data_IF_544906750781
#
_entry.id   IF_544906750781
#
_cell.length_a   1.000
_cell.length_b   1.000
_cell.length_c   1.000
_cell.angle_alpha   90.00
_cell.angle_beta   90.00
_cell.angle_gamma   90.00
#
_symmetry.space_group_name_H-M   'P 1'
#
loop_
_entity.id
_entity.type
_entity.pdbx_description
1 polymer ?
#
# COMPACT_ATOMS: atom_id res chain seq x y z
N UNK A 1 -50.08 -50.61 -30.43
CA UNK A 1 -48.34 -50.63 -30.28
C UNK A 1 -47.76 -49.74 -30.78
N UNK A 2 -48.15 -48.68 -31.52
CA UNK A 2 -47.99 -47.51 -31.86
C UNK A 2 -47.60 -46.12 -30.57
N UNK A 3 -47.96 -46.17 -29.09
CA UNK A 3 -47.96 -45.26 -28.23
C UNK A 3 -46.78 -45.78 -27.34
N UNK A 4 -46.52 -46.72 -27.20
CA UNK A 4 -44.87 -47.23 -26.53
C UNK A 4 -43.78 -47.38 -27.50
N UNK A 5 -44.06 -47.00 -28.60
CA UNK A 5 -42.58 -46.26 -29.89
C UNK A 5 -42.58 -45.13 -29.31
N UNK A 6 -43.31 -43.87 -28.92
CA UNK A 6 -42.82 -42.74 -29.29
C UNK A 6 -42.49 -42.68 -28.16
N UNK A 7 -42.55 -43.13 -26.59
CA UNK A 7 -42.09 -42.94 -25.25
C UNK A 7 -40.94 -43.44 -25.35
N UNK A 8 -40.71 -44.57 -25.59
CA UNK A 8 -39.10 -45.04 -25.36
C UNK A 8 -38.06 -44.13 -26.25
N UNK A 9 -38.34 -44.00 -27.44
CA UNK A 9 -37.65 -42.49 -28.19
C UNK A 9 -37.30 -41.36 -27.78
N UNK A 10 -38.45 -40.66 -26.83
CA UNK A 10 -38.58 -39.82 -26.04
C UNK A 10 -38.16 -39.65 -24.82
N UNK A 11 -38.15 -40.89 -24.14
CA UNK A 11 -37.05 -41.67 -22.74
C UNK A 11 -35.45 -41.40 -23.27
N UNK A 12 -34.94 -42.00 -24.58
CA UNK A 12 -33.38 -42.22 -24.89
C UNK A 12 -32.93 -40.76 -25.52
N UNK A 13 -33.72 -39.45 -26.18
CA UNK A 13 -33.49 -38.39 -26.53
C UNK A 13 -33.18 -37.44 -25.03
N UNK A 14 -34.17 -37.45 -24.26
CA UNK A 14 -33.57 -36.86 -22.65
C UNK A 14 -32.32 -37.44 -21.63
N UNK A 15 -32.28 -38.72 -21.95
CA UNK A 15 -31.32 -39.39 -21.67
C UNK A 15 -29.69 -38.63 -21.97
N UNK A 16 -30.12 -38.97 -23.76
CA UNK A 16 -28.82 -38.40 -24.52
C UNK A 16 -28.07 -36.48 -24.03
N UNK A 17 -30.16 -35.90 -23.99
CA UNK A 17 -29.46 -34.67 -23.60
C UNK A 17 -28.87 -34.46 -21.86
N UNK A 18 -29.81 -35.31 -21.23
CA UNK A 18 -28.50 -34.88 -19.73
C UNK A 18 -27.19 -35.57 -19.63
N UNK A 19 -26.83 -36.34 -20.51
CA UNK A 19 -25.63 -37.32 -20.31
C UNK A 19 -24.95 -36.24 -20.77
N UNK A 20 -25.78 -35.10 -22.59
CA UNK A 20 -24.32 -34.10 -22.86
C UNK A 20 -24.16 -32.84 -22.06
N UNK A 21 -25.35 -32.43 -21.47
CA UNK A 21 -25.08 -31.29 -20.56
C UNK A 21 -24.12 -31.66 -18.90
N UNK A 22 -24.45 -32.87 -18.75
CA UNK A 22 -23.04 -33.81 -17.84
C UNK A 22 -21.63 -33.30 -18.27
N UNK A 23 -21.74 -33.59 -19.53
CA UNK A 23 -20.30 -33.60 -20.11
C UNK A 23 -19.94 -31.99 -20.27
N UNK A 24 -20.79 -31.18 -20.53
CA UNK A 24 -20.12 -29.92 -20.73
C UNK A 24 -20.14 -29.09 -19.69
N UNK A 25 -20.66 -29.68 -17.88
CA UNK A 25 -20.11 -29.09 -16.55
C UNK A 25 -18.67 -29.85 -16.02
N UNK A 26 -17.83 -30.41 -16.75
CA UNK A 26 -16.25 -30.76 -16.61
C UNK A 26 -15.20 -29.92 -17.60
N UNK A 27 -15.45 -28.58 -18.13
CA UNK A 27 -14.78 -28.01 -19.05
C UNK A 27 -15.10 -27.21 -18.66
N UNK A 28 -15.22 -26.67 -16.99
CA UNK A 28 -15.36 -24.92 -16.30
C UNK A 28 -13.65 -25.06 -15.26
N UNK A 29 -13.44 -25.85 -15.44
CA UNK A 29 -11.71 -25.62 -14.72
C UNK A 29 -10.60 -25.37 -15.02
N UNK A 30 -10.32 -24.52 -15.98
CA UNK A 30 -8.78 -23.93 -16.59
C UNK A 30 -8.32 -24.14 -15.16
N UNK A 31 -7.46 -24.57 -14.41
CA UNK A 31 -6.28 -24.36 -13.27
C UNK A 31 -6.01 -23.70 -13.91
N UNK A 32 -5.43 -22.15 -13.74
CA UNK A 32 -4.20 -21.53 -13.95
C UNK A 32 -3.24 -22.18 -13.33
N UNK A 33 -2.25 -22.55 -14.61
CA UNK A 33 -0.74 -22.77 -14.35
C UNK A 33 -0.32 -22.23 -13.52
N UNK A 34 0.44 -22.73 -13.20
CA UNK A 34 1.03 -21.86 -11.61
C UNK A 34 2.31 -21.24 -12.60
N UNK A 35 2.65 -20.20 -12.86
CA UNK A 35 3.38 -19.57 -13.38
C UNK A 35 4.93 -20.14 -13.04
N UNK A 36 5.23 -20.92 -13.43
CA UNK A 36 6.94 -21.16 -13.19
C UNK A 36 7.51 -20.53 -12.96
N UNK A 37 8.35 -19.90 -12.34
CA UNK A 37 8.59 -18.75 -12.18
C UNK A 37 10.06 -19.35 -12.18
N UNK A 38 10.75 -19.45 -13.53
CA UNK A 38 12.05 -19.96 -13.65
C UNK A 38 13.26 -19.64 -12.71
N UNK A 39 13.56 -20.59 -12.34
CA UNK A 39 14.42 -20.52 -10.97
C UNK A 39 16.01 -20.48 -11.26
N UNK A 40 15.97 -19.40 -12.88
CA UNK A 40 17.22 -18.63 -13.20
C UNK A 40 17.74 -17.26 -12.48
N UNK A 41 18.80 -17.29 -12.32
CA UNK A 41 19.28 -16.23 -11.20
C UNK A 41 18.39 -15.06 -12.01
N UNK A 42 17.36 -14.43 -11.16
CA UNK A 42 16.60 -13.26 -11.26
C UNK A 42 17.52 -11.87 -11.43
N UNK A 43 17.61 -11.43 -12.16
CA UNK A 43 18.38 -10.20 -12.40
C UNK A 43 17.54 -8.94 -11.96
N UNK A 44 18.17 -8.28 -10.76
CA UNK A 44 17.90 -6.90 -10.06
C UNK A 44 18.41 -5.61 -10.18
N UNK A 45 19.22 -5.95 -11.23
CA UNK A 45 20.12 -5.21 -11.90
C UNK A 45 19.47 -4.12 -12.84
N UNK A 46 19.33 -3.24 -12.21
CA UNK A 46 18.00 -2.12 -13.63
C UNK A 46 18.71 -0.43 -12.86
N UNK A 47 18.54 0.19 -13.78
CA UNK A 47 19.08 1.80 -13.77
C UNK A 47 17.65 2.20 -12.04
N UNK A 48 16.31 1.63 -13.28
CA UNK A 48 15.36 2.40 -12.33
C UNK A 48 14.93 1.14 -11.93
N UNK A 49 13.92 0.76 -10.53
CA UNK A 49 13.74 -0.34 -9.72
C UNK A 49 12.34 0.09 -9.03
N UNK A 50 11.47 -0.50 -9.31
CA UNK A 50 10.15 -0.74 -8.57
C UNK A 50 10.41 -1.81 -8.01
N UNK A 51 9.82 -1.62 -6.47
CA UNK A 51 9.92 -2.76 -5.40
C UNK A 51 8.25 -2.37 -5.31
N UNK A 52 7.29 -3.71 -4.88
CA UNK A 52 5.75 -3.87 -4.71
C UNK A 52 5.42 -4.72 -3.81
N UNK A 53 4.90 -4.08 -2.11
CA UNK A 53 5.11 -5.43 -1.49
C UNK A 53 3.14 -5.14 -1.82
N UNK A 54 2.71 -6.55 -1.55
CA UNK A 54 1.36 -7.40 -1.73
C UNK A 54 0.86 -8.07 -0.32
N UNK A 55 0.01 -7.56 0.04
CA UNK A 55 -0.69 -7.72 1.32
C UNK A 55 -0.76 -9.60 1.39
N UNK A 56 -1.34 -9.47 0.18
CA UNK A 56 -1.90 -10.54 0.25
C UNK A 56 -3.19 -11.26 0.90
N UNK A 57 -3.46 -12.05 0.83
CA UNK A 57 -4.96 -12.49 1.73
C UNK A 57 -4.84 -12.45 2.81
N UNK A 58 -5.81 -11.99 3.77
CA UNK A 58 -5.68 -11.82 5.66
C UNK A 58 -5.56 -13.05 6.30
N UNK A 59 -4.63 -13.58 6.64
CA UNK A 59 -4.78 -15.13 7.34
C UNK A 59 -4.48 -16.14 6.59
N UNK A 60 -3.99 -15.98 5.23
CA UNK A 60 -3.57 -16.78 3.80
C UNK A 60 -1.82 -16.90 4.57
N UNK A 61 -1.10 -15.98 5.14
CA UNK A 61 0.34 -16.11 4.73
C UNK A 61 1.20 -16.33 3.55
N UNK A 62 0.58 -15.80 2.45
CA UNK A 62 0.63 -15.43 1.06
C UNK A 62 1.33 -13.66 0.52
N UNK A 63 1.40 -13.25 1.22
CA UNK A 63 2.38 -11.61 1.69
C UNK A 63 3.82 -12.32 0.16
N UNK A 64 3.66 -11.09 -0.90
CA UNK A 64 4.78 -11.21 -1.55
C UNK A 64 5.55 -9.80 -2.09
N UNK A 65 6.93 -9.41 -2.68
CA UNK A 65 6.86 -8.61 -2.89
C UNK A 65 7.14 -8.99 -4.24
N UNK A 66 6.83 -7.93 -5.31
CA UNK A 66 6.54 -7.95 -6.83
C UNK A 66 7.78 -6.95 -6.92
N UNK A 67 8.94 -7.14 -8.12
CA UNK A 67 9.71 -6.10 -8.91
C UNK A 67 9.73 -5.86 -9.93
N UNK A 68 9.68 -4.74 -10.44
CA UNK A 68 9.23 -4.33 -11.96
C UNK A 68 10.64 -3.32 -12.16
N UNK A 69 11.02 -3.54 -13.48
CA UNK A 69 11.91 -2.69 -13.84
C UNK A 69 11.36 -1.95 -15.56
N UNK A 70 11.36 -0.55 -14.98
CA UNK A 70 10.84 0.37 -15.27
C UNK A 70 11.03 0.22 -16.82
N UNK A 71 12.57 0.21 -17.37
CA UNK A 71 13.31 0.38 -18.41
C UNK A 71 13.21 -0.81 -19.39
N UNK A 72 13.08 -2.03 -18.89
CA UNK A 72 12.79 -2.84 -20.10
C UNK A 72 11.40 -3.79 -19.74
N UNK A 73 10.48 -3.41 -18.62
CA UNK A 73 9.02 -3.41 -18.13
C UNK A 73 9.06 -5.17 -18.06
N UNK A 74 10.04 -5.89 -17.20
CA UNK A 74 10.21 -6.71 -16.96
C UNK A 74 9.46 -7.01 -15.51
N UNK A 75 8.78 -7.77 -15.12
CA UNK A 75 8.13 -8.40 -14.05
C UNK A 75 8.30 -9.57 -13.60
N UNK A 76 9.29 -9.28 -11.98
CA UNK A 76 9.68 -10.57 -11.08
C UNK A 76 8.17 -10.76 -10.32
N UNK A 77 7.47 -11.73 -9.81
CA UNK A 77 5.86 -11.41 -9.47
C UNK A 77 6.37 -11.43 -7.82
N UNK A 78 7.10 -12.30 -7.20
CA UNK A 78 7.77 -12.73 -6.02
C UNK A 78 9.21 -12.56 -5.73
N UNK A 79 9.44 -11.56 -5.71
CA UNK A 79 11.47 -11.78 -5.80
C UNK A 79 11.53 -12.35 -4.43
N UNK A 80 10.76 -11.84 -3.25
CA UNK A 80 11.06 -12.54 -1.78
C UNK A 80 11.05 -14.06 -1.72
N UNK A 81 10.29 -14.55 -2.58
CA UNK A 81 10.77 -16.20 -2.91
C UNK A 81 11.57 -16.75 -3.50
N UNK A 82 12.08 -16.01 -4.54
CA UNK A 82 12.65 -16.49 -5.27
C UNK A 82 14.07 -16.55 -5.26
N UNK A 83 14.22 -15.93 -3.99
CA UNK A 83 15.77 -15.41 -3.66
C UNK A 83 15.94 -15.82 -2.51
N UNK A 84 14.52 -16.57 -1.84
CA UNK A 84 14.48 -17.13 -0.48
C UNK A 84 13.53 -18.44 -0.82
N UNK A 85 14.12 -19.45 -1.13
CA UNK A 85 12.55 -20.32 -1.70
C UNK A 85 12.69 -21.31 -0.08
N UNK A 86 13.28 -21.41 1.14
CA UNK A 86 13.03 -21.90 2.36
C UNK A 86 12.68 -20.82 3.54
N UNK A 87 12.35 -19.68 3.28
CA UNK A 87 11.47 -18.44 3.91
C UNK A 87 10.55 -18.07 3.38
N UNK A 88 9.33 -18.29 4.56
CA UNK A 88 8.19 -17.79 4.22
C UNK A 88 7.85 -16.05 4.51
N UNK A 89 7.75 -15.03 3.58
CA UNK A 89 7.92 -13.35 4.19
C UNK A 89 6.66 -13.23 5.19
N UNK A 90 5.55 -14.18 5.30
CA UNK A 90 4.38 -14.05 6.13
C UNK A 90 3.07 -13.17 5.67
N UNK A 91 2.35 -13.04 6.37
CA UNK A 91 0.93 -12.70 6.29
C UNK A 91 0.59 -10.97 6.09
N UNK A 92 0.54 -10.14 5.44
CA UNK A 92 0.55 -8.86 5.45
C UNK A 92 1.21 -8.01 5.21
N UNK A 93 2.36 -7.98 3.94
CA UNK A 93 3.48 -7.45 3.73
C UNK A 93 2.80 -5.71 3.06
N UNK A 94 2.96 -5.18 4.49
CA UNK A 94 2.04 -3.93 4.12
C UNK A 94 3.14 -2.71 3.67
N UNK A 95 4.19 -2.79 4.17
CA UNK A 95 5.13 -1.19 3.81
C UNK A 95 6.82 -2.10 3.27
N UNK A 96 7.33 -1.24 3.06
CA UNK A 96 8.52 -1.52 2.22
C UNK A 96 9.42 0.03 2.75
N UNK A 97 10.69 0.35 3.33
CA UNK A 97 11.88 1.01 3.55
C UNK A 97 12.87 0.81 3.35
N UNK A 98 13.51 1.69 2.26
CA UNK A 98 15.37 1.08 2.08
C UNK A 98 15.80 2.06 2.82
N UNK A 99 16.82 1.51 3.84
CA UNK A 99 17.68 1.81 5.34
C UNK A 99 19.07 1.83 4.84
N UNK A 100 19.75 2.29 4.09
CA UNK A 100 21.26 2.13 4.20
C UNK A 100 21.19 1.08 2.83
N UNK A 101 21.87 -0.24 2.96
CA UNK A 101 22.14 -1.08 2.11
C UNK A 101 20.95 -2.50 2.27
N UNK A 102 19.79 -1.82 3.40
CA UNK A 102 18.90 -2.80 2.84
C UNK A 102 17.47 -2.61 2.98
N UNK A 103 16.61 -3.20 2.59
CA UNK A 103 15.40 -3.26 2.43
C UNK A 103 14.34 -3.61 3.62
N UNK A 104 13.60 -2.60 4.34
CA UNK A 104 12.64 -3.44 5.65
C UNK A 104 11.57 -3.52 5.35
N UNK A 105 11.18 -4.85 5.41
CA UNK A 105 9.72 -5.70 4.91
C UNK A 105 9.03 -5.55 5.94
N UNK A 106 7.98 -4.32 6.10
CA UNK A 106 6.92 -4.81 7.51
C UNK A 106 5.58 -5.48 7.10
N UNK A 107 6.07 -6.40 7.78
CA UNK A 107 5.20 -7.56 7.69
C UNK A 107 3.91 -7.58 8.50
N UNK A 108 2.99 -7.01 8.63
CA UNK A 108 1.78 -6.44 9.89
C UNK A 108 1.21 -7.60 10.66
N UNK A 109 0.37 -8.73 10.05
CA UNK A 109 -0.16 -9.70 10.38
C UNK A 109 0.59 -11.06 10.84
N UNK A 110 2.21 -10.68 11.23
CA UNK A 110 3.32 -11.63 11.12
C UNK A 110 4.07 -11.08 12.47
N UNK A 111 3.93 -9.36 12.66
CA UNK A 111 4.02 -9.07 13.86
C UNK A 111 5.79 -8.99 13.80
N UNK A 112 6.33 -8.60 12.34
CA UNK A 112 7.59 -8.63 12.20
C UNK A 112 7.79 -7.62 10.97
N UNK A 113 9.09 -7.28 11.20
CA UNK A 113 9.92 -6.56 9.95
C UNK A 113 11.35 -7.78 9.59
N UNK A 114 11.01 -8.29 8.25
CA UNK A 114 12.11 -8.83 7.35
C UNK A 114 13.24 -7.82 6.83
N UNK A 115 14.46 -8.21 7.15
CA UNK A 115 15.17 -7.45 6.68
C UNK A 115 15.70 -8.25 5.50
N UNK A 116 16.27 -7.52 4.23
CA UNK A 116 16.62 -8.12 3.19
C UNK A 116 17.58 -7.31 2.57
N UNK A 117 18.85 -7.76 1.93
CA UNK A 117 19.90 -7.05 0.77
C UNK A 117 19.40 -6.39 0.08
N UNK A 118 19.82 -5.42 -0.14
CA UNK A 118 19.06 -4.34 -0.87
C UNK A 118 20.05 -5.09 -2.86
N UNK A 119 20.90 -5.82 -2.58
CA UNK A 119 22.11 -5.85 -3.98
C UNK A 119 21.18 -7.04 -4.31
N UNK A 120 20.82 -8.14 -3.46
CA UNK A 120 20.06 -9.22 -4.09
C UNK A 120 18.94 -9.85 -3.33
N UNK A 121 18.38 -8.97 -2.50
CA UNK A 121 17.09 -9.22 -1.87
C UNK A 121 16.94 -10.42 -1.14
N UNK A 122 18.56 -11.57 -0.73
CA UNK A 122 18.19 -12.15 0.20
C UNK A 122 17.90 -11.75 1.56
N UNK A 123 17.57 -12.82 2.34
CA UNK A 123 16.97 -12.35 3.50
C UNK A 123 18.39 -12.22 4.24
N UNK A 124 18.47 -11.35 5.54
CA UNK A 124 19.30 -11.42 6.82
C UNK A 124 18.77 -11.50 8.23
N UNK A 125 18.04 -10.99 8.26
CA UNK A 125 17.10 -11.33 9.73
C UNK A 125 16.05 -10.92 9.47
N UNK A 126 15.17 -10.99 11.34
CA UNK A 126 13.51 -10.07 11.13
C UNK A 126 14.03 -9.81 12.89
N UNK A 127 13.43 -8.42 12.76
CA UNK A 127 13.35 -7.41 14.16
C UNK A 127 11.31 -8.26 14.24
N UNK A 128 11.65 -8.55 15.54
CA UNK A 128 10.39 -9.28 16.41
C UNK A 128 10.08 -8.42 17.39
N UNK A 129 8.90 -8.83 18.29
CA UNK A 129 8.09 -7.82 19.26
C UNK A 129 7.04 -7.03 18.81
N UNK A 130 6.56 -6.56 17.87
CA UNK A 130 5.79 -5.62 17.55
C UNK A 130 4.31 -6.75 17.57
N UNK A 131 2.83 -5.52 17.97
CA UNK A 131 1.89 -6.37 17.76
C UNK A 131 1.06 -6.48 16.74
N UNK A 132 1.07 -4.87 15.34
CA UNK A 132 0.71 -5.05 14.21
C UNK A 132 1.49 -3.96 13.35
N UNK A 133 2.89 -4.17 13.17
CA UNK A 133 3.63 -2.73 12.74
C UNK A 133 3.32 -2.88 11.47
N UNK A 134 3.34 -1.05 10.92
CA UNK A 134 2.13 -0.75 9.71
C UNK A 134 3.78 0.04 8.89
N UNK A 135 4.29 0.81 9.36
CA UNK A 135 5.51 1.28 9.05
C UNK A 135 6.91 1.84 9.88
N UNK A 136 8.11 1.74 9.02
CA UNK A 136 9.47 1.96 9.61
C UNK A 136 10.16 3.14 9.06
N UNK A 137 10.27 4.75 9.82
CA UNK A 137 10.88 5.59 9.67
C UNK A 137 12.43 5.58 10.32
N UNK A 138 13.38 5.82 9.18
CA UNK A 138 14.74 6.32 9.75
C UNK A 138 14.45 7.95 10.49
N UNK A 139 14.88 8.09 11.75
CA UNK A 139 14.66 9.41 12.05
C UNK A 139 16.00 9.73 12.50
N UNK A 140 17.46 8.80 12.42
CA UNK A 140 18.58 9.45 12.49
C UNK A 140 19.80 7.82 11.95
N UNK A 141 21.08 7.87 11.99
CA UNK A 141 21.61 7.31 11.47
C UNK A 141 21.39 5.53 11.93
N UNK A 142 21.29 5.86 13.28
CA UNK A 142 21.41 4.88 14.08
C UNK A 142 20.15 4.38 14.67
N UNK A 143 18.90 4.99 14.41
CA UNK A 143 17.63 4.90 15.17
C UNK A 143 15.89 4.72 13.96
N UNK A 144 15.22 4.45 14.50
CA UNK A 144 14.25 4.32 13.63
C UNK A 144 13.00 4.28 14.32
N UNK A 145 11.96 4.91 14.04
CA UNK A 145 10.48 4.54 14.73
C UNK A 145 9.37 3.80 13.70
N UNK A 146 8.83 2.48 14.64
CA UNK A 146 7.90 1.76 14.13
C UNK A 146 6.95 1.83 14.15
N UNK A 147 5.09 2.29 13.37
CA UNK A 147 4.02 2.58 14.35
C UNK A 147 3.36 1.47 14.26
N UNK A 148 2.68 1.01 14.86
CA UNK A 148 2.23 -0.42 15.43
C UNK A 148 0.78 0.06 15.21
N UNK A 149 -0.35 -0.82 14.70
CA UNK A 149 -1.74 -0.26 14.20
C UNK A 149 -2.71 -0.72 16.24
N UNK A 150 -2.02 -1.20 16.76
CA UNK A 150 -2.97 -1.79 17.90
C UNK A 150 -2.01 -1.95 19.64
N UNK A 151 -0.80 -1.36 19.00
CA UNK A 151 0.27 -1.53 20.45
C UNK A 151 -0.11 -0.25 21.09
N UNK A 152 -0.93 0.92 21.01
CA UNK A 152 -0.89 1.60 21.51
C UNK A 152 0.61 2.88 21.76
N UNK A 153 1.49 2.55 21.15
CA UNK A 153 2.71 2.97 21.00
C UNK A 153 3.48 2.56 19.70
N UNK A 154 4.62 3.73 20.20
CA UNK A 154 5.44 3.68 18.80
C UNK A 154 6.89 2.87 18.92
N UNK A 155 7.27 2.02 18.39
CA UNK A 155 9.05 1.21 18.40
C UNK A 155 9.88 2.30 18.38
N UNK A 156 11.20 1.91 18.96
CA UNK A 156 12.02 2.69 19.09
C UNK A 156 12.82 1.29 18.49
N UNK A 157 13.30 1.34 17.48
CA UNK A 157 14.90 0.60 16.56
C UNK A 157 15.95 0.81 16.43
N UNK A 158 16.72 0.28 17.14
CA UNK A 158 18.50 0.78 16.75
C UNK A 158 18.52 -0.13 15.42
N UNK A 159 18.71 0.47 14.46
CA UNK A 159 18.95 -0.11 13.05
C UNK A 159 20.19 -0.53 13.16
N UNK A 160 21.37 -0.61 13.58
CA UNK A 160 22.84 -0.95 13.77
C UNK A 160 22.37 -2.33 14.45
N UNK A 161 21.94 -2.26 15.41
CA UNK A 161 21.61 -3.62 16.29
C UNK A 161 20.68 -4.37 15.45
N UNK A 162 19.37 -3.97 15.11
CA UNK A 162 18.47 -4.37 13.94
C UNK A 162 17.71 -4.77 15.83
N UNK A 163 17.36 -4.73 16.36
CA UNK A 163 16.24 -4.75 17.65
C UNK A 163 15.27 -3.57 18.02
N UNK A 164 14.82 -3.86 18.66
CA UNK A 164 13.46 -2.75 19.36
C UNK A 164 14.27 -2.60 20.56
N UNK A 165 14.64 -1.62 21.01
CA UNK A 165 15.79 -0.54 22.66
C UNK A 165 14.53 -0.07 23.17
N UNK A 166 13.63 0.45 22.90
CA UNK A 166 12.67 1.20 23.73
C UNK A 166 10.80 1.45 23.46
N UNK A 167 10.04 2.40 23.34
CA UNK A 167 8.76 2.44 23.05
C UNK A 167 8.17 3.59 23.80
N UNK A 168 7.63 4.07 22.37
CA UNK A 168 7.04 6.28 23.00
C UNK A 168 5.77 5.76 22.87
N UNK A 169 5.00 5.79 24.33
CA UNK A 169 3.39 5.65 24.55
C UNK A 169 3.22 6.70 23.49
N UNK A 170 2.25 6.01 22.66
CA UNK A 170 1.00 6.83 21.82
C UNK A 170 -0.18 5.90 21.44
N UNK A 171 -1.18 6.90 21.57
CA UNK A 171 -2.19 5.77 22.15
C UNK A 171 -3.07 6.03 20.63
N UNK A 172 -3.44 4.56 20.36
CA UNK A 172 -4.67 4.77 18.98
C UNK A 172 -4.01 3.58 18.10
N UNK A 173 -4.31 3.76 16.92
CA UNK A 173 -3.66 2.96 15.43
C UNK A 173 -2.81 3.97 14.39
N UNK A 174 -1.66 4.02 15.29
CA UNK A 174 -0.88 4.75 14.45
C UNK A 174 -0.13 4.08 12.98
N UNK A 175 -0.21 4.98 11.83
CA UNK A 175 0.28 4.82 10.52
C UNK A 175 1.64 5.33 9.98
N UNK A 176 1.34 5.92 9.23
CA UNK A 176 1.97 7.25 8.29
C UNK A 176 3.16 8.09 9.47
N UNK A 177 4.10 8.02 8.49
CA UNK A 177 5.13 9.24 9.70
C UNK A 177 6.07 9.77 9.18
N UNK A 178 5.62 11.19 9.24
CA UNK A 178 7.11 11.78 8.54
C UNK A 178 7.71 12.49 9.44
N UNK A 179 9.58 12.72 8.87
CA UNK A 179 9.95 13.88 9.88
C UNK A 179 10.16 15.19 9.00
N UNK A 180 10.58 15.82 10.33
CA UNK A 180 10.38 17.42 9.83
C UNK A 180 11.48 18.22 10.85
N UNK A 181 12.83 18.14 10.58
CA UNK A 181 14.28 18.23 11.61
C UNK A 181 13.94 17.62 12.78
N UNK A 182 14.04 17.65 14.25
CA UNK A 182 14.18 16.51 15.05
C UNK A 182 12.25 16.21 15.64
N UNK A 183 11.62 16.70 14.66
CA UNK A 183 10.22 16.37 14.74
C UNK A 183 9.29 15.47 13.75
N UNK A 184 8.80 13.64 14.57
CA UNK A 184 8.33 13.31 13.58
C UNK A 184 6.41 13.42 13.94
N UNK A 185 6.10 13.75 12.80
CA UNK A 185 4.40 14.10 12.73
C UNK A 185 4.02 12.42 12.76
N UNK A 186 2.88 11.89 12.91
CA UNK A 186 2.25 10.70 13.27
C UNK A 186 1.12 10.41 13.29
N UNK A 187 0.15 9.90 11.87
CA UNK A 187 -1.22 9.93 11.54
C UNK A 187 -1.97 8.43 12.64
N UNK A 188 -2.73 9.01 12.84
CA UNK A 188 -3.36 7.91 13.71
C UNK A 188 -5.42 7.81 12.65
N UNK A 189 -4.93 6.66 13.20
CA UNK A 189 -6.86 5.87 12.33
C UNK A 189 -8.14 6.36 13.75
N UNK A 190 -7.26 5.84 14.36
CA UNK A 190 -8.82 5.80 15.51
C UNK A 190 -8.63 6.88 16.75
N UNK A 191 -7.42 7.64 16.75
CA UNK A 191 -7.63 9.17 17.29
C UNK A 191 -7.92 10.22 16.23
N UNK A 192 -8.54 11.48 16.63
CA UNK A 192 -9.08 12.37 15.56
C UNK A 192 -7.32 13.46 15.73
N UNK A 193 -6.29 12.79 16.11
CA UNK A 193 -5.14 13.81 16.58
C UNK A 193 -3.85 13.13 15.13
N UNK A 194 -2.93 14.41 14.83
CA UNK A 194 -1.68 13.78 14.29
C UNK A 194 -0.56 14.51 15.83
N UNK A 195 -0.52 13.42 15.81
CA UNK A 195 0.83 13.24 17.27
C UNK A 195 2.13 13.90 16.64
N UNK A 196 2.94 14.34 17.50
CA UNK A 196 4.12 15.32 16.96
C UNK A 196 5.41 14.58 18.54
N UNK A 197 6.52 13.49 17.77
CA UNK A 197 7.37 13.14 18.53
C UNK A 197 8.34 14.09 18.75
N UNK A 198 9.42 14.77 19.80
CA UNK A 198 10.42 15.15 19.35
C UNK A 198 11.78 14.06 19.33
N UNK A 199 12.40 13.69 18.53
CA UNK A 199 13.35 12.55 18.36
C UNK A 199 13.96 12.88 19.19
N UNK A 200 14.85 13.67 19.85
CA UNK A 200 15.56 13.73 20.83
C UNK A 200 15.29 13.72 22.52
N UNK A 201 14.07 13.53 22.85
CA UNK A 201 13.45 13.00 24.36
C UNK A 201 12.30 11.87 23.79
N UNK A 202 12.37 11.44 22.55
CA UNK A 202 11.53 9.98 22.19
C UNK A 202 10.34 10.23 23.18
N UNK A 203 9.60 11.32 23.30
CA UNK A 203 8.47 11.69 24.01
C UNK A 203 6.99 12.48 22.73
N UNK A 204 6.10 12.70 22.85
CA UNK A 204 5.06 12.73 22.39
C UNK A 204 4.98 14.69 23.02
N UNK A 205 5.49 15.51 22.30
CA UNK A 205 5.11 16.80 22.58
C UNK A 205 4.02 17.72 21.89
N UNK A 206 2.98 17.56 21.64
CA UNK A 206 2.03 18.45 21.29
C UNK A 206 0.91 16.94 20.12
N UNK A 207 0.10 17.78 19.86
CA UNK A 207 -1.20 16.74 19.04
C UNK A 207 -2.03 18.39 18.20
N UNK A 208 -1.98 17.63 17.20
CA UNK A 208 -2.77 18.65 16.15
C UNK A 208 -4.10 17.75 16.11
N UNK A 209 -5.38 18.44 15.81
CA UNK A 209 -6.78 18.16 15.55
C UNK A 209 -6.91 18.32 14.09
N UNK A 210 -6.88 16.86 13.60
CA UNK A 210 -7.06 16.68 12.07
C UNK A 210 -8.35 15.45 11.40
N UNK A 211 -9.01 15.43 12.42
CA UNK A 211 -10.38 14.58 12.35
C UNK A 211 -10.03 13.21 11.94
N UNK A 212 -10.82 11.97 11.82
CA UNK A 212 -10.69 10.38 12.18
C UNK A 212 -10.09 9.96 11.17
N UNK A 213 -9.77 9.12 10.95
CA UNK A 213 -8.77 7.96 9.65
C UNK A 213 -7.79 9.01 9.22
N UNK A 214 -7.00 9.67 9.84
CA UNK A 214 -5.90 10.56 9.07
C UNK A 214 -4.83 9.04 8.25
N UNK A 215 -4.97 8.82 7.47
CA UNK A 215 -3.98 8.02 7.23
C UNK A 215 -3.33 8.61 6.49
N UNK A 216 -3.04 9.67 5.95
CA UNK A 216 -1.70 10.44 4.41
C UNK A 216 -1.08 11.13 5.13
N UNK A 217 -0.19 11.41 4.62
CA UNK A 217 0.85 13.28 5.47
C UNK A 217 1.76 12.71 4.32
N UNK A 218 1.80 14.40 3.85
CA UNK A 218 3.22 14.97 3.17
C UNK A 218 3.48 15.99 3.18
N UNK A 219 4.85 16.10 2.46
CA UNK A 219 5.70 17.58 3.13
C UNK A 219 5.40 17.95 1.34
N UNK A 220 5.21 19.45 1.31
CA UNK A 220 5.21 20.20 0.16
C UNK A 220 6.37 21.01 0.07
N UNK A 221 6.24 21.81 -1.27
CA UNK A 221 7.93 22.84 -1.18
C UNK A 221 8.27 23.50 -0.65
N UNK A 222 6.56 24.39 -0.22
CA UNK A 222 7.11 25.49 0.96
C UNK A 222 7.26 24.98 2.46
N UNK A 223 7.49 23.18 2.88
CA UNK A 223 7.51 22.97 3.79
C UNK A 223 6.62 22.75 5.23
N UNK A 224 4.80 23.25 4.06
CA UNK A 224 4.16 22.53 4.88
C UNK A 224 3.76 21.02 4.63
N UNK A 225 3.38 20.49 6.00
CA UNK A 225 2.14 19.42 6.20
C UNK A 225 1.17 19.59 5.60
N UNK A 226 0.85 18.50 4.71
CA UNK A 226 -0.35 17.99 4.29
C UNK A 226 -1.22 16.77 4.67
N UNK A 227 -1.90 16.93 5.51
CA UNK A 227 -3.19 15.42 6.09
C UNK A 227 -3.89 15.27 5.71
N UNK A 228 -4.26 14.18 5.06
CA UNK A 228 -5.78 13.32 4.38
C UNK A 228 -6.41 12.62 5.67
N UNK A 229 -7.26 13.17 6.34
CA UNK A 229 -8.74 12.54 6.84
C UNK A 229 -9.54 11.89 6.34
N UNK A 230 -10.01 10.34 6.30
CA UNK A 230 -11.35 10.11 5.40
C UNK A 230 -12.81 10.03 6.34
N UNK A 231 -12.39 10.75 7.35
CA UNK A 231 -13.83 10.62 8.28
C UNK A 231 -14.38 9.52 8.37
N UNK A 232 -15.23 10.05 9.39
CA UNK A 232 -16.67 8.58 10.00
C UNK A 232 -18.09 9.04 9.65
N UNK A 233 -18.48 8.28 8.88
CA UNK A 233 -19.94 8.62 9.01
C UNK A 233 -20.46 8.38 9.86
N UNK A 234 -20.31 7.79 10.97
CA UNK A 234 -21.17 7.17 11.91
C UNK A 234 -20.92 8.19 13.06
N UNK A 235 -20.56 8.64 13.41
CA UNK A 235 -19.93 9.86 13.87
C UNK A 235 -20.63 11.19 12.96
N UNK A 236 -20.95 11.63 11.81
CA UNK A 236 -21.04 12.84 10.90
C UNK A 236 -19.61 13.64 10.96
N UNK A 237 -18.38 12.40 11.32
CA UNK A 237 -16.99 13.72 10.91
C UNK A 237 -16.88 13.56 9.22
N UNK A 238 -16.65 14.47 8.48
CA UNK A 238 -16.70 14.80 7.21
C UNK A 238 -15.05 14.64 7.22
N UNK A 239 -14.80 14.05 5.99
CA UNK A 239 -13.57 13.67 5.47
C UNK A 239 -12.65 15.52 5.41
N UNK A 240 -11.47 15.36 5.39
CA UNK A 240 -10.61 16.69 5.80
C UNK A 240 -9.34 16.44 4.90
N UNK A 241 -8.90 17.50 4.35
CA UNK A 241 -7.31 17.78 4.01
C UNK A 241 -7.02 19.15 4.56
N UNK A 242 -5.93 18.97 5.41
CA UNK A 242 -5.54 20.28 6.24
C UNK A 242 -4.22 20.37 5.49
N UNK A 243 -3.79 21.79 5.78
CA UNK A 243 -2.48 22.48 5.33
C UNK A 243 -1.99 22.89 6.96
N UNK A 244 -0.54 22.06 7.16
CA UNK A 244 -0.36 22.64 8.49
C UNK A 244 0.97 22.98 8.47
N UNK A 245 1.13 24.08 9.55
CA UNK A 245 2.72 24.33 9.76
C UNK A 245 3.38 23.63 10.59
N UNK A 246 4.53 23.08 10.40
CA UNK A 246 5.58 21.86 11.25
C UNK A 246 5.98 22.40 12.31
N UNK A 247 6.64 23.77 12.16
CA UNK A 247 6.79 24.49 12.77
C UNK A 247 6.17 25.33 14.25
N UNK A 248 5.11 25.75 13.93
CA UNK A 248 4.22 25.90 15.07
C UNK A 248 3.32 25.21 14.93
N UNK A 249 3.05 24.28 14.61
CA UNK A 249 1.39 23.15 15.18
C UNK A 249 0.41 23.74 14.22
N UNK A 250 0.34 24.61 13.63
CA UNK A 250 -1.19 25.59 13.58
C UNK A 250 -1.56 25.26 11.68
N UNK A 251 -2.84 24.76 11.82
CA UNK A 251 -3.50 24.34 10.78
C UNK A 251 -3.75 26.07 9.64
N UNK A 252 -3.12 25.53 8.95
CA UNK A 252 -3.20 27.00 7.80
C UNK A 252 -4.34 27.22 7.20
N UNK A 253 -5.03 26.16 6.87
CA UNK A 253 -5.91 25.43 5.92
C UNK A 253 -6.57 24.63 6.35
N UNK A 254 -8.03 24.28 5.63
CA UNK A 254 -8.89 23.30 5.96
C UNK A 254 -9.61 22.74 4.91
N UNK A 255 -9.78 21.96 4.09
CA UNK A 255 -10.70 21.35 2.61
C UNK A 255 -11.72 20.52 3.32
N UNK A 256 -12.74 20.58 3.27
CA UNK A 256 -13.93 19.75 3.81
C UNK A 256 -14.28 18.86 2.68
N UNK A 257 -14.29 17.95 2.39
CA UNK A 257 -15.16 16.74 1.47
C UNK A 257 -16.61 16.61 1.98
N UNK A 258 -17.24 16.32 0.68
CA UNK A 258 -18.93 15.95 1.14
C UNK A 258 -18.71 14.41 2.17
N UNK A 259 -20.05 14.00 2.80
CA UNK A 259 -20.32 12.99 3.22
C UNK A 259 -20.15 11.60 2.84
N UNK A 260 -20.28 11.83 1.30
CA UNK A 260 -20.23 10.77 0.73
C UNK A 260 -18.85 10.62 0.55
N UNK A 261 -18.23 11.15 0.07
CA UNK A 261 -16.96 11.02 -0.47
C UNK A 261 -15.66 10.34 0.85
N UNK A 262 -14.97 9.67 0.57
CA UNK A 262 -13.72 8.59 0.85
C UNK A 262 -12.50 8.99 0.60
N UNK A 263 -11.50 10.04 0.98
CA UNK A 263 -10.53 9.90 -0.17
C UNK A 263 -9.47 9.33 0.89
N UNK A 264 -8.55 8.57 0.48
CA UNK A 264 -7.59 7.60 1.21
C UNK A 264 -6.29 8.37 -0.32
N UNK A 265 -4.83 7.80 0.53
CA UNK A 265 -3.98 7.44 -0.43
C UNK A 265 -3.46 9.00 -0.74
N UNK A 266 -3.04 9.89 0.36
CA UNK A 266 -2.93 11.27 -0.79
C UNK A 266 -1.20 11.31 -0.70
N UNK A 267 -0.61 11.55 -1.95
CA UNK A 267 0.76 11.85 -1.89
C UNK A 267 1.08 12.62 -2.72
N UNK A 268 2.27 13.28 -3.10
CA UNK A 268 2.66 14.35 -3.84
C UNK A 268 3.93 14.46 -4.88
N UNK A 269 3.81 15.06 -5.63
CA UNK A 269 4.82 14.88 -6.91
C UNK A 269 6.45 14.94 -6.94
N UNK A 270 7.19 14.66 -7.48
CA UNK A 270 8.80 15.03 -7.54
C UNK A 270 8.76 16.95 -7.16
N UNK A 271 8.65 17.30 -7.63
CA UNK A 271 8.52 18.80 -7.39
C UNK A 271 7.84 19.49 -6.20
N UNK A 272 6.62 18.49 -5.68
CA UNK A 272 6.10 18.65 -4.55
C UNK A 272 5.39 19.89 -4.10
N UNK A 273 4.50 20.10 -5.81
CA UNK A 273 3.53 21.32 -6.04
C UNK A 273 2.54 21.18 -6.25
N UNK A 274 1.94 19.34 -6.30
CA UNK A 274 1.05 18.79 -6.47
C UNK A 274 0.64 17.73 -6.06
N UNK A 275 -0.43 17.61 -4.87
CA UNK A 275 -1.36 16.35 -4.23
C UNK A 275 -2.00 15.56 -5.34
N UNK A 276 -2.40 14.56 -4.65
CA UNK A 276 -2.53 13.32 -5.30
C UNK A 276 -3.54 12.42 -4.41
N UNK A 277 -4.83 12.01 -4.42
CA UNK A 277 -5.29 11.63 -3.53
C UNK A 277 -6.67 10.89 -4.13
N UNK A 278 -6.93 9.66 -3.83
CA UNK A 278 -8.34 8.79 -4.20
C UNK A 278 -9.26 9.26 -3.67
N UNK A 279 -10.41 9.55 -4.34
CA UNK A 279 -11.85 9.61 -3.46
C UNK A 279 -12.56 8.76 -4.92
N UNK A 280 -13.06 7.39 -5.11
CA UNK A 280 -13.29 7.06 -5.92
C UNK A 280 -12.38 6.97 -7.35
N UNK A 281 -12.41 7.82 -8.18
CA UNK A 281 -11.00 8.70 -9.06
C UNK A 281 -9.87 9.13 -8.62
N UNK A 282 -9.05 9.22 -9.55
CA UNK A 282 -7.63 10.47 -8.78
C UNK A 282 -7.89 11.62 -9.20
N UNK A 283 -8.06 12.57 -7.89
CA UNK A 283 -7.58 13.76 -8.00
C UNK A 283 -6.32 14.32 -7.92
N UNK A 284 -6.24 15.28 -8.64
CA UNK A 284 -5.02 16.45 -8.11
C UNK A 284 -5.45 18.03 -7.99
N UNK A 285 -4.49 17.90 -7.20
CA UNK A 285 -4.37 19.50 -6.13
C UNK A 285 -3.56 19.80 -6.07
N UNK A 286 -3.39 21.55 -6.66
CA UNK A 286 -1.94 22.32 -6.22
C UNK A 286 -2.00 22.95 -4.87
N UNK A 287 -0.63 22.79 -4.28
CA UNK A 287 -0.65 22.90 -2.55
C UNK A 287 -0.97 24.35 -2.76
N UNK A 288 -1.15 25.44 -3.98
CA UNK A 288 -1.96 26.93 -4.07
C UNK A 288 -3.09 26.88 -3.78
N UNK A 289 -3.94 25.86 -4.50
CA UNK A 289 -5.33 25.84 -4.23
C UNK A 289 -5.92 26.46 -3.17
N UNK A 290 -7.33 27.14 -3.46
CA UNK A 290 -7.83 27.46 -1.93
C UNK A 290 -9.50 26.43 -2.05
N UNK A 291 -9.49 25.71 -3.06
CA UNK A 291 -10.60 24.60 -3.11
C UNK A 291 -10.23 23.46 -3.47
N UNK A 292 -11.02 22.53 -2.91
CA UNK A 292 -10.75 21.28 -3.64
C UNK A 292 -11.04 21.19 -5.35
N UNK A 293 -10.48 20.07 -5.74
CA UNK A 293 -10.55 19.69 -7.15
C UNK A 293 -12.30 19.08 -7.65
N UNK A 294 -12.56 19.48 -8.50
CA UNK A 294 -14.38 19.24 -9.09
C UNK A 294 -13.96 18.22 -9.84
N UNK A 295 -13.29 18.39 -10.99
CA UNK A 295 -12.69 17.65 -11.80
C UNK A 295 -11.60 16.44 -11.51
N UNK A 296 -11.79 15.03 -11.80
CA UNK A 296 -10.81 14.17 -11.86
C UNK A 296 -9.89 14.30 -11.99
N UNK A 297 -8.45 14.17 -12.15
CA UNK A 297 -7.09 13.45 -12.66
C UNK A 297 -7.20 12.49 -13.71
N UNK A 298 -7.32 10.94 -13.17
CA UNK A 298 -7.81 9.91 -13.61
C UNK A 298 -9.18 9.43 -13.17
N UNK A 299 -9.82 9.08 -14.18
CA UNK A 299 -11.43 8.36 -13.79
C UNK A 299 -10.72 6.95 -13.25
N UNK A 300 -11.56 6.05 -12.43
CA UNK A 300 -11.58 5.31 -12.35
C UNK A 300 -11.79 3.91 -13.42
N UNK A 301 -12.71 4.09 -13.98
CA UNK A 301 -13.55 3.18 -15.25
C UNK A 301 -13.63 1.83 -14.83
N UNK A 302 -14.41 1.75 -13.81
CA UNK A 302 -14.63 0.84 -12.63
C UNK A 302 -13.68 -0.25 -12.08
N UNK A 303 -11.84 0.61 -12.00
CA UNK A 303 -11.29 -0.25 -11.31
C UNK A 303 -11.31 0.16 -9.82
N UNK A 304 -10.88 -1.02 -8.84
CA UNK A 304 -11.09 -0.77 -7.43
C UNK A 304 -9.30 0.20 -6.97
N UNK A 305 -9.30 1.37 -7.13
CA UNK A 305 -7.38 1.91 -7.06
C UNK A 305 -7.64 1.89 -5.07
N UNK A 306 -6.50 1.16 -5.03
CA UNK A 306 -6.35 0.61 -3.89
C UNK A 306 -5.06 1.56 -3.19
N UNK A 307 -4.25 1.26 -3.88
CA UNK A 307 -2.67 2.46 -3.57
C UNK A 307 -2.50 3.17 -4.32
N UNK A 308 -1.24 3.79 -3.87
CA UNK A 308 -0.63 4.87 -5.28
C UNK A 308 0.66 5.49 -4.88
N UNK A 309 1.53 5.62 -5.40
CA UNK A 309 2.67 6.28 -5.08
C UNK A 309 3.30 6.84 -6.43
N UNK A 310 3.84 8.45 -5.90
CA UNK A 310 4.72 8.58 -6.96
C UNK A 310 6.13 8.90 -7.02
N UNK A 311 6.73 8.24 -7.98
CA UNK A 311 7.98 7.82 -8.68
C UNK A 311 8.78 9.12 -8.71
N UNK A 312 9.80 9.72 -7.63
CA UNK A 312 9.79 10.93 -8.23
C UNK A 312 11.42 10.54 -9.47
N UNK A 313 11.79 9.76 -9.50
CA UNK A 313 12.73 9.82 -10.29
C UNK A 313 12.34 9.61 -11.76
N UNK A 314 10.99 9.29 -12.16
CA UNK A 314 10.90 8.83 -13.66
C UNK A 314 9.75 10.21 -13.31
N UNK A 315 9.11 11.14 -12.96
CA UNK A 315 8.22 11.77 -13.14
C UNK A 315 7.17 10.74 -13.19
N UNK A 316 6.50 10.07 -12.18
CA UNK A 316 5.41 9.37 -12.56
C UNK A 316 4.95 8.91 -11.39
N UNK A 317 2.99 8.86 -12.05
CA UNK A 317 2.32 7.95 -10.99
C UNK A 317 2.14 6.50 -11.24
N UNK A 318 2.20 5.79 -10.23
CA UNK A 318 1.84 4.22 -10.20
C UNK A 318 0.39 4.32 -9.28
N UNK A 319 0.11 3.50 -9.90
CA UNK A 319 -1.63 2.88 -9.24
C UNK A 319 -1.73 1.58 -9.34
N UNK A 320 -2.23 1.13 -7.71
CA UNK A 320 -2.36 -0.38 -7.78
C UNK A 320 -4.01 -0.37 -7.65
N UNK A 321 -4.74 -1.38 -8.49
CA UNK A 321 -6.04 -1.96 -8.38
C UNK A 321 -6.28 -3.19 -7.67
N UNK A 322 -6.56 -3.12 -7.10
CA UNK A 322 -6.92 -4.53 -6.33
C UNK A 322 -7.64 -5.01 -6.62
N UNK A 323 -8.58 -5.10 -7.72
CA UNK A 323 -9.30 -5.66 -8.36
C UNK A 323 -11.06 -6.23 -7.20
N UNK A 324 -11.03 -7.51 -7.25
CA UNK A 324 -12.01 -8.24 -6.12
C UNK A 324 -11.38 -8.34 -4.99
N UNK A 325 -9.87 -8.14 -4.40
CA UNK A 325 -9.25 -8.44 -3.53
C UNK A 325 -8.51 -9.85 -3.52
N UNK A 326 -9.02 -10.46 -4.42
CA UNK A 326 -8.31 -12.26 -4.36
C UNK A 326 -7.51 -12.29 -5.64
N UNK A 327 -7.78 -11.70 -6.79
CA UNK A 327 -7.05 -11.66 -7.74
C UNK A 327 -5.75 -10.81 -7.53
N UNK A 328 -4.29 -11.39 -7.93
CA UNK A 328 -3.03 -10.43 -8.25
C UNK A 328 -3.28 -9.00 -8.92
N UNK A 329 -3.00 -8.16 -8.21
CA UNK A 329 -3.28 -6.59 -8.83
C UNK A 329 -2.84 -6.16 -10.01
N UNK A 330 -3.83 -5.50 -10.38
CA UNK A 330 -2.97 -4.66 -12.00
C UNK A 330 -2.30 -3.48 -11.36
N UNK A 331 -1.02 -3.01 -11.61
CA UNK A 331 -0.15 -1.87 -11.26
C UNK A 331 -0.15 -1.21 -12.93
N UNK A 332 -1.29 0.28 -12.86
CA UNK A 332 -1.34 1.11 -14.03
C UNK A 332 0.17 2.31 -13.66
N UNK A 333 0.59 2.48 -14.79
CA UNK A 333 1.74 3.66 -14.52
C UNK A 333 1.19 4.64 -15.07
N UNK A 334 1.26 5.67 -14.91
CA UNK A 334 0.66 7.05 -15.66
C UNK A 334 1.83 8.21 -15.67
N UNK A 335 2.20 8.76 -16.97
CA UNK A 335 2.72 9.99 -16.67
C UNK A 335 2.36 11.56 -16.07
N UNK A 336 3.25 12.22 -15.86
CA UNK A 336 2.53 13.46 -14.54
C UNK A 336 1.40 13.96 -15.85
N UNK A 337 1.13 13.63 -16.95
CA UNK A 337 0.02 14.14 -17.37
C UNK A 337 -1.29 13.67 -17.46
N UNK A 338 -1.33 12.40 -16.64
CA UNK A 338 -2.22 11.05 -16.58
C UNK A 338 -2.83 10.36 -17.44
N UNK A 339 -1.21 10.26 -18.38
CA UNK A 339 -1.79 9.23 -19.51
C UNK A 339 -0.80 8.25 -19.29
N UNK A 340 -1.92 6.87 -19.34
CA UNK A 340 -1.43 5.48 -19.63
C UNK A 340 0.02 5.24 -20.19
N UNK A 341 1.13 4.83 -19.82
CA UNK A 341 1.84 4.27 -20.06
C UNK A 341 2.28 3.01 -20.23
N UNK A 342 1.94 2.24 -19.20
CA UNK A 342 2.11 0.96 -18.90
C UNK A 342 1.57 0.14 -18.17
N UNK A 343 1.06 -0.94 -18.06
CA UNK A 343 0.11 -1.65 -17.33
C UNK A 343 0.74 -3.17 -16.83
N UNK A 344 1.07 -3.86 -15.68
CA UNK A 344 1.35 -5.10 -15.68
C UNK A 344 1.02 -5.49 -14.06
N UNK A 345 0.86 -6.95 -14.06
CA UNK A 345 0.48 -7.52 -12.93
C UNK A 345 1.36 -7.62 -11.41
N UNK A 346 0.66 -7.30 -10.30
CA UNK A 346 1.95 -7.89 -9.00
C UNK A 346 1.05 -9.10 -8.65
N UNK A 347 1.32 -8.90 -7.34
CA UNK A 347 0.86 -9.87 -6.52
C UNK A 347 -0.34 -9.18 -5.92
N UNK A 348 -1.05 -10.14 -4.79
CA UNK A 348 -2.64 -9.77 -4.38
C UNK A 348 -2.56 -8.31 -3.30
N UNK A 349 -3.60 -7.62 -3.29
CA UNK A 349 -3.54 -5.87 -2.67
C UNK A 349 -2.60 -5.46 -2.69
N UNK A 350 -1.72 -5.18 -3.78
CA UNK A 350 -0.54 -4.28 -4.21
C UNK A 350 -0.56 -3.66 -3.20
N UNK A 351 0.43 -2.80 -1.94
CA UNK A 351 -0.46 -1.81 -1.35
C UNK A 351 0.98 -0.48 -0.97
N UNK A 352 2.15 -0.89 -0.85
CA UNK A 352 3.52 -0.64 -0.23
C UNK A 352 4.26 -0.22 -1.78
N UNK A 353 4.97 0.63 -2.12
CA UNK A 353 5.68 0.74 -3.36
C UNK A 353 7.51 1.39 -2.59
N UNK A 354 8.42 1.33 -3.39
CA UNK A 354 9.63 1.65 -2.76
C UNK A 354 10.02 1.84 -4.64
N UNK A 355 10.77 3.10 -5.03
CA UNK A 355 11.16 3.24 -6.17
C UNK A 355 12.61 3.86 -5.79
N UNK A 356 13.49 3.60 -6.99
CA UNK A 356 14.91 3.91 -7.23
C UNK A 356 15.26 3.73 -8.46
#
# INVERSE_FOLDING_TARGET
MRERSILNHRNKLCNYLIVSAFLILFYSCVKDKPNVQSTGNINISATHKVYITNEGNFMYNNSSVSFYNPDTKQVVQDIFKAQNPNITLGDVCQSIQKIGNNFYLVVNNSNKIVIVSADDFKYQQSITGFVSPRYILPVSFSKGYVSDLYANKIAVVNLSTKNIVSYIPCPGWTEKMIQFYNKVFVTNLYRNYLYVIDVLSDAIIDSIYVGKYASGIVLDKNENLWVLSSGESSSNQLPKLHKINPVTHQVLSTFTFSSADRPNNLVIDAARENLYFINQHIYKMSISATQLPTQYFIASQNNNFYSMEWNAVLDELYVSDAMDYVQNSTIYRYNKNGQLIHTFKAGINASGFWME
#
